data_IF_428273693312
#
_entry.id   IF_428273693312
#
_cell.length_a   1.000
_cell.length_b   1.000
_cell.length_c   1.000
_cell.angle_alpha   90.00
_cell.angle_beta   90.00
_cell.angle_gamma   90.00
#
_symmetry.space_group_name_H-M   'P 1'
#
loop_
_entity.id
_entity.type
_entity.pdbx_description
1 polymer ?
#
# COMPACT_ATOMS: atom_id res chain seq x y z
N UNK A 1 23.26 11.28 -43.38
CA UNK A 1 23.03 12.07 -41.94
C UNK A 1 22.50 11.22 -40.85
N UNK A 2 22.90 10.43 -40.36
CA UNK A 2 23.18 9.49 -39.31
C UNK A 2 24.34 8.98 -38.46
N UNK A 3 24.99 9.49 -38.44
CA UNK A 3 26.35 8.88 -37.60
C UNK A 3 26.94 10.15 -36.55
N UNK A 4 26.13 11.02 -35.82
CA UNK A 4 26.62 11.79 -34.91
C UNK A 4 25.79 11.84 -33.44
N UNK A 5 25.00 10.53 -33.18
CA UNK A 5 24.57 10.59 -31.64
C UNK A 5 25.20 8.84 -31.52
N UNK A 6 26.16 8.50 -31.94
CA UNK A 6 26.62 7.53 -31.19
C UNK A 6 28.13 7.91 -30.25
N UNK A 7 28.40 8.88 -29.98
CA UNK A 7 29.54 8.87 -29.55
C UNK A 7 29.65 9.64 -27.86
N UNK A 8 28.35 10.09 -27.42
CA UNK A 8 28.55 10.36 -26.52
C UNK A 8 28.53 9.32 -25.29
N UNK A 9 27.84 8.31 -25.68
CA UNK A 9 27.52 6.87 -25.18
C UNK A 9 28.74 5.70 -24.50
N UNK A 10 29.74 6.03 -25.71
CA UNK A 10 30.64 5.19 -25.69
C UNK A 10 31.79 5.81 -24.69
N UNK A 11 31.81 7.51 -24.55
CA UNK A 11 32.86 8.14 -23.80
C UNK A 11 32.11 7.55 -21.86
N UNK A 12 31.02 6.98 -21.79
CA UNK A 12 30.39 6.73 -20.51
C UNK A 12 31.04 5.46 -19.94
N UNK A 13 31.26 4.41 -20.79
CA UNK A 13 32.00 3.18 -20.67
C UNK A 13 33.67 2.80 -20.32
N UNK A 14 34.05 3.82 -20.34
CA UNK A 14 35.46 4.00 -20.15
C UNK A 14 36.05 4.69 -18.74
N UNK A 15 35.29 4.46 -17.55
CA UNK A 15 35.83 4.39 -16.42
C UNK A 15 36.90 3.71 -16.10
N UNK A 16 38.21 3.68 -15.55
CA UNK A 16 38.75 3.14 -14.88
C UNK A 16 38.38 2.44 -13.68
N UNK A 17 38.40 1.27 -13.71
CA UNK A 17 38.73 0.25 -12.80
C UNK A 17 39.71 -0.08 -12.20
N UNK A 18 40.15 1.05 -10.67
CA UNK A 18 40.84 1.06 -9.52
C UNK A 18 40.46 -0.46 -9.53
N UNK A 19 41.61 -1.02 -9.71
CA UNK A 19 41.72 -2.36 -8.91
C UNK A 19 42.07 -2.00 -7.19
N UNK A 20 42.00 -2.21 -5.82
CA UNK A 20 41.73 -2.30 -4.38
C UNK A 20 42.65 -3.25 -4.50
N UNK A 21 44.22 -3.21 -4.50
CA UNK A 21 44.90 -4.05 -3.34
C UNK A 21 44.36 -4.91 -2.07
N UNK A 22 43.77 -5.93 -1.94
CA UNK A 22 42.93 -6.74 -0.85
C UNK A 22 44.48 -6.24 0.42
N UNK A 23 43.89 -5.21 1.44
CA UNK A 23 44.50 -5.02 3.01
C UNK A 23 44.32 -6.11 3.17
N UNK A 24 45.45 -7.17 3.93
CA UNK A 24 44.77 -8.00 4.93
C UNK A 24 44.12 -7.20 5.74
N UNK A 25 42.98 -7.50 6.12
CA UNK A 25 42.07 -7.00 7.32
C UNK A 25 41.55 -8.62 8.24
N UNK A 26 42.54 -8.63 9.30
CA UNK A 26 41.86 -9.29 10.29
C UNK A 26 40.62 -8.67 10.68
N UNK A 27 39.37 -9.12 10.41
CA UNK A 27 38.56 -8.48 11.07
C UNK A 27 38.08 -9.02 12.72
N UNK A 28 38.29 -8.56 13.54
CA UNK A 28 38.14 -9.24 15.24
C UNK A 28 37.01 -9.05 14.95
N UNK A 29 35.99 -10.13 14.95
CA UNK A 29 34.05 -10.48 15.08
C UNK A 29 34.25 -9.61 16.49
N UNK A 30 34.00 -8.79 16.72
CA UNK A 30 33.31 -8.38 18.12
C UNK A 30 31.92 -9.04 18.77
N UNK A 31 31.59 -9.45 19.22
CA UNK A 31 30.25 -10.38 19.84
C UNK A 31 29.65 -9.39 19.21
N UNK A 32 28.82 -10.23 18.00
CA UNK A 32 27.62 -9.76 17.99
C UNK A 32 26.46 -9.82 18.84
N UNK A 33 26.01 -9.36 19.43
CA UNK A 33 25.00 -9.14 19.93
C UNK A 33 23.45 -9.41 19.37
N UNK A 34 22.89 -10.41 18.85
CA UNK A 34 21.77 -10.54 18.30
C UNK A 34 20.44 -9.75 19.30
N UNK A 35 20.81 -8.79 19.66
CA UNK A 35 19.35 -8.40 19.76
C UNK A 35 18.45 -8.83 19.17
N UNK A 36 17.66 -9.50 19.23
CA UNK A 36 16.41 -9.90 18.90
C UNK A 36 15.23 -8.66 18.83
N UNK A 37 15.44 -8.00 17.70
CA UNK A 37 13.98 -6.91 17.76
C UNK A 37 12.91 -7.43 17.43
N UNK A 38 11.85 -7.25 18.57
CA UNK A 38 10.91 -7.96 18.41
C UNK A 38 10.47 -6.64 17.49
N UNK A 39 9.42 -7.29 16.30
CA UNK A 39 9.33 -6.61 14.90
C UNK A 39 9.35 -5.14 14.90
N UNK A 40 10.59 -4.69 14.60
CA UNK A 40 10.60 -3.25 14.18
C UNK A 40 9.61 -2.29 14.82
N UNK A 41 8.80 -2.05 14.67
CA UNK A 41 7.88 -1.00 14.62
C UNK A 41 6.18 -1.34 14.93
N UNK A 42 6.20 -2.74 15.64
CA UNK A 42 5.01 -2.95 16.66
C UNK A 42 5.29 -3.23 18.43
N UNK A 43 4.32 -2.30 18.49
CA UNK A 43 4.32 -1.53 20.16
C UNK A 43 2.87 -1.65 20.00
N UNK A 44 2.95 -1.65 22.04
CA UNK A 44 1.01 -1.99 22.26
C UNK A 44 1.41 -0.64 23.38
N UNK A 45 0.46 -0.31 23.57
CA UNK A 45 -0.09 1.45 24.10
C UNK A 45 -1.61 1.39 24.14
N UNK A 46 -1.93 0.98 25.83
CA UNK A 46 -3.23 1.20 26.32
C UNK A 46 -4.39 0.16 25.51
N UNK A 47 -3.66 -0.82 25.52
CA UNK A 47 -4.67 -2.02 24.87
C UNK A 47 -5.00 -1.67 23.05
N UNK A 48 -3.82 -0.73 22.49
CA UNK A 48 -3.89 -0.94 20.90
C UNK A 48 -2.50 -1.04 20.67
N UNK A 49 -2.43 -2.01 19.58
CA UNK A 49 -1.77 -2.22 19.07
C UNK A 49 -0.94 -1.27 17.79
N UNK A 50 -0.26 -1.48 17.88
CA UNK A 50 0.74 0.22 17.19
C UNK A 50 1.66 -0.24 16.39
N UNK A 51 1.65 -0.32 14.83
CA UNK A 51 2.77 -0.48 14.21
C UNK A 51 3.36 0.92 13.14
N UNK A 52 4.45 1.01 13.39
CA UNK A 52 5.10 1.93 12.90
C UNK A 52 5.70 2.12 11.43
N UNK A 53 5.18 2.73 10.66
CA UNK A 53 5.65 2.90 9.01
C UNK A 53 6.45 3.34 8.81
N UNK A 54 7.85 2.86 9.04
CA UNK A 54 9.31 3.69 8.77
C UNK A 54 9.67 4.05 7.41
N UNK A 55 10.50 5.04 6.95
CA UNK A 55 10.98 5.37 5.97
C UNK A 55 11.72 4.20 5.08
N UNK A 56 11.39 3.07 5.20
CA UNK A 56 12.33 1.94 4.37
C UNK A 56 11.70 1.40 3.26
N UNK A 57 12.52 0.63 2.84
CA UNK A 57 12.42 0.75 1.60
C UNK A 57 10.90 -0.54 1.07
N UNK A 58 10.54 -1.36 1.68
CA UNK A 58 9.19 -1.56 1.73
C UNK A 58 8.22 -0.52 2.33
N UNK A 59 8.29 0.40 3.29
CA UNK A 59 7.42 1.32 3.35
C UNK A 59 6.83 2.12 1.85
N UNK A 60 7.76 1.74 1.07
CA UNK A 60 8.26 2.85 -0.24
C UNK A 60 7.51 2.31 -1.20
N UNK A 61 7.50 1.15 -0.96
CA UNK A 61 7.02 -0.31 -2.20
C UNK A 61 5.41 -0.28 -1.99
N UNK A 62 5.66 -1.01 -0.88
CA UNK A 62 4.32 -1.58 -0.29
C UNK A 62 2.84 -0.77 -0.16
N UNK A 63 1.95 -1.10 -0.38
CA UNK A 63 0.30 -0.62 -0.05
C UNK A 63 0.22 -0.67 1.50
N UNK A 64 -1.02 0.26 1.46
CA UNK A 64 -1.40 0.19 3.03
C UNK A 64 -1.70 -1.23 3.28
N UNK A 65 -2.98 -2.08 2.55
CA UNK A 65 -3.23 -3.83 2.67
C UNK A 65 -1.58 -4.15 3.01
N UNK A 66 -0.57 -4.21 1.75
CA UNK A 66 0.73 -4.52 2.99
C UNK A 66 0.80 -4.36 4.35
N UNK A 67 1.10 -3.51 4.58
CA UNK A 67 1.48 -2.55 5.90
C UNK A 67 0.35 -3.47 6.92
N UNK A 68 -1.03 -3.78 6.82
CA UNK A 68 -2.00 -4.41 7.92
C UNK A 68 -1.49 -5.64 8.10
N UNK A 69 -0.87 -6.26 6.68
CA UNK A 69 -0.45 -7.79 7.37
C UNK A 69 0.67 -7.78 8.02
N UNK A 70 1.19 -7.07 8.07
CA UNK A 70 1.78 -7.27 9.66
C UNK A 70 1.91 -6.91 11.09
N UNK A 71 -0.06 -6.80 11.10
CA UNK A 71 -0.56 -6.79 12.60
C UNK A 71 -0.84 -8.01 13.00
N UNK A 72 -0.92 -8.07 14.10
CA UNK A 72 -1.03 -9.83 14.53
C UNK A 72 -2.81 -9.84 14.45
N UNK A 73 -3.28 -11.00 14.09
CA UNK A 73 -4.71 -10.83 13.85
C UNK A 73 -5.47 -10.54 12.76
N UNK A 74 -5.07 -9.62 11.70
CA UNK A 74 -5.36 -9.34 10.95
C UNK A 74 -5.01 -9.85 9.85
N UNK A 75 -5.77 -10.17 8.84
CA UNK A 75 -5.85 -11.02 7.40
C UNK A 75 -6.22 -10.24 6.55
N UNK A 76 -5.28 -9.85 5.45
CA UNK A 76 -5.90 -8.70 4.31
C UNK A 76 -5.80 -9.64 3.09
N UNK A 77 -6.76 -9.98 2.09
CA UNK A 77 -7.31 -10.73 0.89
C UNK A 77 -6.19 -10.11 -0.02
N UNK A 78 -6.25 -10.87 -1.58
CA UNK A 78 -5.80 -9.98 -2.31
C UNK A 78 -6.49 -9.18 -3.01
N UNK A 79 -7.58 -8.54 -2.39
CA UNK A 79 -8.81 -7.56 -2.98
C UNK A 79 -8.68 -6.61 -1.89
N UNK A 80 -7.93 -6.49 -1.00
CA UNK A 80 -7.50 -5.64 -0.10
C UNK A 80 -8.48 -5.32 1.09
N UNK A 81 -9.78 -6.30 0.83
CA UNK A 81 -10.67 -6.80 2.20
C UNK A 81 -9.89 -6.81 3.14
N UNK A 82 -10.26 -6.45 4.08
CA UNK A 82 -9.54 -6.80 5.89
C UNK A 82 -10.24 -7.28 6.93
N UNK A 83 -9.72 -8.74 7.31
CA UNK A 83 -10.08 -9.41 8.40
C UNK A 83 -9.87 -8.90 9.96
N UNK A 84 -10.15 -8.95 10.79
CA UNK A 84 -9.71 -9.10 12.55
C UNK A 84 -10.44 -10.22 13.10
N UNK A 85 -9.60 -11.23 13.29
CA UNK A 85 -9.95 -12.02 14.95
C UNK A 85 -11.26 -12.95 13.67
N UNK A 86 -10.89 -12.95 12.39
CA UNK A 86 -11.86 -13.83 11.36
C UNK A 86 -13.47 -12.79 11.21
N UNK A 87 -13.45 -11.31 11.89
CA UNK A 87 -14.52 -10.85 11.48
C UNK A 87 -14.33 -9.64 10.69
N UNK A 88 -15.00 -9.46 9.03
CA UNK A 88 -14.65 -8.41 8.41
C UNK A 88 -15.20 -7.43 8.74
N UNK A 89 -16.20 -7.13 9.52
CA UNK A 89 -16.71 -5.84 10.49
C UNK A 89 -15.58 -4.83 11.18
N UNK A 90 -14.76 -4.33 10.43
CA UNK A 90 -13.20 -3.51 10.94
C UNK A 90 -13.66 -2.20 10.81
N UNK A 91 -14.10 -1.27 11.60
CA UNK A 91 -13.97 -0.09 11.55
C UNK A 91 -12.54 0.73 10.98
N UNK A 92 -12.86 1.01 10.33
CA UNK A 92 -11.58 2.42 9.27
C UNK A 92 -11.48 4.01 9.91
N UNK A 93 -10.26 4.46 10.01
CA UNK A 93 -10.71 5.69 10.52
C UNK A 93 -9.23 6.08 9.89
N UNK A 94 -9.17 7.34 9.57
CA UNK A 94 -8.25 8.72 9.00
C UNK A 94 -8.18 9.23 10.01
N UNK A 95 -6.52 9.51 11.08
CA UNK A 95 -6.52 10.51 11.97
C UNK A 95 -7.72 10.67 13.06
N UNK A 96 -7.98 9.31 13.35
CA UNK A 96 -9.46 9.32 14.36
C UNK A 96 -10.65 10.08 13.57
N UNK A 97 -10.99 10.16 12.56
CA UNK A 97 -12.10 10.14 11.97
C UNK A 97 -12.72 9.36 11.32
N UNK A 98 -13.93 8.89 10.98
CA UNK A 98 -14.41 8.09 10.34
C UNK A 98 -14.31 8.06 8.76
N UNK A 99 -13.72 7.32 7.42
CA UNK A 99 -13.42 7.86 6.51
C UNK A 99 -14.36 7.16 5.16
N UNK A 100 -15.99 7.71 4.88
CA UNK A 100 -16.40 6.98 3.76
C UNK A 100 -15.60 6.15 3.15
N UNK A 101 -14.92 6.68 1.86
CA UNK A 101 -14.17 6.08 1.46
C UNK A 101 -13.70 4.11 1.64
N UNK A 102 -13.27 4.34 3.00
CA UNK A 102 -12.29 3.33 3.45
C UNK A 102 -13.45 2.36 3.56
N UNK A 103 -14.95 3.07 4.59
CA UNK A 103 -16.21 2.05 5.12
C UNK A 103 -16.46 1.63 3.41
N UNK A 104 -16.83 1.94 2.47
CA UNK A 104 -17.49 1.14 1.02
C UNK A 104 -16.52 0.47 0.53
N UNK A 105 -15.31 0.90 0.07
CA UNK A 105 -14.66 0.55 -0.69
C UNK A 105 -13.13 0.60 0.01
N UNK A 106 -12.91 -0.27 0.70
CA UNK A 106 -12.07 -0.61 1.64
C UNK A 106 -10.60 -0.98 1.19
N UNK A 107 -10.89 -2.24 1.07
CA UNK A 107 -10.39 -3.42 -0.17
C UNK A 107 -10.00 -2.44 -1.23
N UNK A 108 -10.50 -2.07 -2.35
CA UNK A 108 -9.95 -1.43 -3.56
C UNK A 108 -9.32 -0.29 -2.84
N UNK A 109 -9.53 0.80 -2.13
CA UNK A 109 -9.04 2.02 -1.46
C UNK A 109 -7.19 1.44 -0.88
N UNK A 110 -7.66 0.87 -0.07
CA UNK A 110 -5.84 0.12 0.80
C UNK A 110 -5.14 -0.48 0.26
N UNK A 111 -5.42 -1.01 -1.11
CA UNK A 111 -4.25 -1.83 -2.05
C UNK A 111 -4.11 -0.51 -3.09
N UNK A 112 -4.47 0.65 -2.69
CA UNK A 112 -4.26 1.39 -4.03
C UNK A 112 -2.87 2.93 -3.53
N UNK A 113 -3.89 2.96 -1.86
CA UNK A 113 -2.82 4.00 -0.84
C UNK A 113 -1.87 3.40 -0.25
N UNK A 114 -0.23 4.07 -0.96
CA UNK A 114 1.05 4.12 -0.40
C UNK A 114 0.98 3.83 1.07
N UNK A 115 1.69 2.62 1.81
CA UNK A 115 1.95 2.74 3.20
C UNK A 115 2.81 3.87 3.26
N UNK A 116 3.66 4.52 2.93
CA UNK A 116 4.43 5.81 2.95
C UNK A 116 3.51 7.00 3.34
N UNK A 117 2.58 7.25 3.00
CA UNK A 117 1.04 8.23 3.07
C UNK A 117 1.24 8.13 5.05
N UNK A 118 1.31 7.72 5.51
CA UNK A 118 1.01 7.32 7.30
C UNK A 118 2.59 7.09 8.01
N UNK A 119 2.01 7.30 8.80
CA UNK A 119 3.38 6.89 9.63
C UNK A 119 3.25 6.09 10.81
N UNK A 120 1.74 6.00 11.05
CA UNK A 120 1.54 4.66 12.26
C UNK A 120 -0.15 4.23 11.58
N UNK A 121 -0.35 2.76 11.67
CA UNK A 121 -1.56 2.45 11.93
C UNK A 121 -1.58 1.84 13.37
N UNK A 122 -2.76 2.26 13.52
CA UNK A 122 -3.41 1.53 15.15
C UNK A 122 -4.50 0.67 14.86
N UNK A 123 -4.41 -0.33 15.92
CA UNK A 123 -5.18 -1.40 15.70
C UNK A 123 -5.99 -1.78 17.30
N UNK A 124 -7.28 -1.34 17.52
CA UNK A 124 -8.12 -1.66 18.67
C UNK A 124 -9.00 -2.36 18.82
N UNK A 125 -8.94 -3.39 19.63
CA UNK A 125 -10.24 -3.50 19.76
C UNK A 125 -11.64 -2.89 20.25
N UNK A 126 -11.72 -1.60 20.70
CA UNK A 126 -12.91 -0.73 20.88
C UNK A 126 -12.38 0.32 20.20
N UNK A 127 -13.27 1.46 19.71
CA UNK A 127 -13.38 2.63 19.19
C UNK A 127 -12.72 3.69 20.39
N UNK A 128 -11.83 4.94 20.18
CA UNK A 128 -11.77 5.58 20.92
C UNK A 128 -13.23 6.58 21.16
N UNK A 129 -13.16 7.37 22.44
CA UNK A 129 -14.14 8.00 22.88
C UNK A 129 -14.77 8.41 21.71
N UNK A 130 -14.54 9.50 21.15
CA UNK A 130 -14.75 10.42 19.94
C UNK A 130 -15.34 9.54 18.80
N UNK A 131 -15.04 8.30 18.33
CA UNK A 131 -15.69 7.71 17.44
C UNK A 131 -16.70 6.79 17.38
N UNK A 132 -17.51 6.85 16.20
CA UNK A 132 -18.93 6.25 16.24
C UNK A 132 -18.25 4.76 15.76
N UNK A 133 -18.73 3.76 17.16
CA UNK A 133 -18.64 2.40 16.49
C UNK A 133 -19.21 1.46 15.38
N UNK A 134 -18.66 1.56 14.46
CA UNK A 134 -19.80 0.86 13.23
C UNK A 134 -18.81 -0.63 13.30
N UNK A 135 -17.56 -0.96 13.81
CA UNK A 135 -16.91 -1.83 13.82
C UNK A 135 -17.27 -3.05 15.28
N UNK A 136 -17.44 -4.27 14.75
CA UNK A 136 -17.64 -5.13 16.15
C UNK A 136 -16.75 -5.65 16.59
N UNK A 137 -15.56 -5.91 15.26
CA UNK A 137 -14.04 -6.67 15.36
C UNK A 137 -13.23 -6.20 16.02
N UNK A 138 -13.00 -4.78 15.49
CA UNK A 138 -12.63 -4.14 16.28
C UNK A 138 -12.10 -2.46 15.31
N UNK A 139 -11.04 -1.73 15.43
CA UNK A 139 -10.76 -0.81 14.73
C UNK A 139 -9.87 0.26 14.07
N UNK A 140 -9.81 0.08 12.86
CA UNK A 140 -7.93 0.32 12.40
C UNK A 140 -8.36 1.41 12.10
N UNK A 141 -6.95 2.60 12.46
CA UNK A 141 -6.75 4.18 12.40
C UNK A 141 -4.99 4.40 11.91
N UNK A 142 -5.73 4.88 10.68
CA UNK A 142 -4.57 5.18 9.67
C UNK A 142 -3.54 6.08 9.97
N UNK A 143 -2.85 7.10 10.63
CA UNK A 143 -2.77 7.91 11.10
C UNK A 143 -1.54 8.55 10.16
N UNK A 144 -2.03 9.90 9.21
CA UNK A 144 -1.03 10.50 8.15
C UNK A 144 0.10 10.38 8.69
N UNK A 145 1.20 10.48 7.97
CA UNK A 145 2.44 11.04 8.27
C UNK A 145 2.69 12.55 7.78
N UNK A 146 3.57 13.39 9.37
CA UNK A 146 3.39 14.43 9.52
C UNK A 146 4.71 14.38 9.25
N UNK A 147 5.60 15.38 8.38
CA UNK A 147 7.01 15.89 8.72
C UNK A 147 6.96 17.02 9.72
N UNK A 148 8.56 16.79 10.45
CA UNK A 148 9.06 17.99 11.48
C UNK A 148 9.52 19.09 10.01
N UNK A 149 10.01 20.56 11.02
CA UNK A 149 10.64 21.38 10.38
C UNK A 149 12.07 20.46 9.87
N UNK A 150 13.02 19.62 10.78
CA UNK A 150 13.92 19.08 10.38
C UNK A 150 13.96 18.00 9.38
N UNK A 151 12.86 17.51 8.81
CA UNK A 151 13.12 16.60 7.44
C UNK A 151 13.04 17.09 6.43
N UNK A 152 13.40 16.28 5.70
CA UNK A 152 13.47 16.28 3.51
C UNK A 152 12.36 17.37 3.38
N UNK A 153 12.29 18.33 2.57
CA UNK A 153 11.22 19.03 2.38
C UNK A 153 10.63 18.18 0.70
N UNK A 154 11.51 17.15 0.59
CA UNK A 154 11.01 16.20 -0.63
C UNK A 154 10.96 15.33 -0.46
N UNK A 155 10.48 14.68 -0.52
CA UNK A 155 10.71 12.68 -1.60
C UNK A 155 9.40 12.67 -2.55
N UNK A 156 10.80 11.72 -3.15
CA UNK A 156 10.15 11.21 -4.09
C UNK A 156 10.44 10.28 -4.70
N UNK A 157 9.59 9.21 -4.96
CA UNK A 157 9.51 8.00 -5.18
C UNK A 157 9.34 7.18 -7.27
N UNK A 158 10.09 6.32 -7.86
CA UNK A 158 9.46 6.09 -9.03
C UNK A 158 9.66 4.75 -8.82
N UNK A 159 9.07 4.02 -9.45
CA UNK A 159 8.89 1.89 -9.54
C UNK A 159 8.45 1.96 -10.79
N UNK A 160 9.20 0.66 -11.51
CA UNK A 160 8.65 0.28 -12.84
C UNK A 160 8.99 -1.09 -12.69
N UNK A 161 7.85 -2.03 -13.26
CA UNK A 161 7.95 -3.50 -13.14
C UNK A 161 7.28 -4.08 -14.35
N UNK A 162 7.27 -5.23 -14.27
CA UNK A 162 7.09 -6.03 -15.35
C UNK A 162 5.48 -6.41 -15.98
N UNK A 163 4.99 -6.27 -17.00
CA UNK A 163 3.28 -5.99 -17.32
C UNK A 163 2.80 -4.69 -16.97
N UNK A 164 3.57 -3.63 -17.86
CA UNK A 164 2.95 -2.55 -17.48
C UNK A 164 2.51 -1.58 -15.96
N UNK A 165 3.23 -1.92 -15.10
CA UNK A 165 3.18 -1.93 -13.70
C UNK A 165 4.28 -0.62 -13.37
N UNK A 166 3.49 0.60 -13.24
CA UNK A 166 4.18 1.70 -12.97
C UNK A 166 3.91 2.40 -11.00
N UNK A 167 4.84 3.08 -10.99
CA UNK A 167 4.13 4.03 -9.55
C UNK A 167 5.26 5.13 -9.60
N UNK A 168 4.65 6.69 -9.41
CA UNK A 168 5.38 8.00 -9.22
C UNK A 168 4.62 8.21 -8.37
N UNK A 169 5.56 8.62 -7.31
CA UNK A 169 5.04 9.52 -6.01
C UNK A 169 6.08 10.69 -5.45
N UNK A 170 5.64 11.54 -4.97
CA UNK A 170 5.69 12.63 -4.45
C UNK A 170 5.37 13.27 -2.54
N UNK A 171 6.26 13.47 -2.18
CA UNK A 171 5.51 14.07 -0.78
C UNK A 171 6.47 15.75 -0.42
N UNK A 172 6.05 16.44 -0.42
CA UNK A 172 6.38 17.85 -0.06
C UNK A 172 5.95 18.28 0.87
N UNK A 173 7.32 18.90 1.75
CA UNK A 173 7.27 19.51 3.43
C UNK A 173 7.46 20.92 3.20
N UNK A 174 6.36 21.85 3.77
CA UNK A 174 6.94 23.10 3.18
C UNK A 174 6.51 24.21 5.11
N UNK A 175 7.29 25.12 5.23
CA UNK A 175 7.12 25.48 6.82
C UNK A 175 7.57 26.82 6.36
N UNK A 176 6.77 27.57 5.62
CA UNK A 176 6.65 28.77 5.49
C UNK A 176 6.17 29.93 6.59
N UNK A 177 6.63 30.19 7.43
CA UNK A 177 6.77 31.05 8.70
C UNK A 177 5.69 30.15 9.87
N UNK A 178 4.42 30.99 9.84
CA UNK A 178 3.48 30.44 10.70
C UNK A 178 2.65 29.08 9.65
N UNK A 179 3.16 29.18 8.37
CA UNK A 179 2.50 27.84 7.98
C UNK A 179 3.18 26.50 8.08
N UNK A 180 2.45 25.46 7.81
CA UNK A 180 3.02 23.91 7.63
C UNK A 180 2.36 23.62 6.96
N UNK A 181 3.01 22.96 5.24
CA UNK A 181 1.90 22.52 4.34
C UNK A 181 2.53 20.74 4.00
N UNK A 182 1.85 20.25 4.46
CA UNK A 182 2.39 18.83 3.44
C UNK A 182 1.16 18.27 2.50
N UNK A 183 1.85 17.84 1.45
CA UNK A 183 1.55 17.46 0.12
C UNK A 183 2.14 16.37 -0.63
N UNK A 184 1.28 15.37 -0.66
CA UNK A 184 1.46 13.97 -1.45
C UNK A 184 0.84 13.63 -2.23
N UNK A 185 1.18 13.19 -3.35
CA UNK A 185 0.77 12.59 -4.54
C UNK A 185 1.43 11.48 -4.74
N UNK A 186 0.39 10.39 -5.19
CA UNK A 186 1.23 9.44 -6.25
C UNK A 186 0.54 8.69 -7.24
N UNK A 187 0.83 8.44 -8.58
CA UNK A 187 0.28 7.55 -9.48
C UNK A 187 0.85 6.05 -9.37
N UNK A 188 -0.54 5.62 -9.38
CA UNK A 188 0.22 3.84 -9.84
C UNK A 188 -0.93 3.68 -11.08
N UNK A 189 -0.02 2.65 -11.54
CA UNK A 189 -0.94 2.10 -12.90
C UNK A 189 -0.36 0.34 -11.89
N UNK A 190 -0.96 -0.26 -12.18
CA UNK A 190 -1.04 -1.85 -11.92
C UNK A 190 -1.73 -3.01 -13.56
N UNK A 191 -1.40 -3.75 -13.48
CA UNK A 191 -1.63 -5.31 -14.28
C UNK A 191 -2.21 -5.78 -13.32
N UNK A 192 -3.21 -6.54 -13.16
CA UNK A 192 -3.62 -7.52 -12.38
C UNK A 192 -4.52 -8.43 -13.23
N UNK A 193 -4.17 -10.14 -13.25
CA UNK A 193 -4.24 -11.40 -13.98
C UNK A 193 -5.49 -11.79 -12.93
N UNK A 194 -6.29 -12.47 -12.96
CA UNK A 194 -7.35 -13.67 -12.06
C UNK A 194 -7.73 -14.33 -13.31
N UNK A 195 -7.28 -15.86 -12.72
CA UNK A 195 -8.04 -16.88 -13.26
C UNK A 195 -8.55 -17.81 -11.87
N UNK A 196 -9.53 -18.09 -12.43
CA UNK A 196 -10.00 -18.75 -10.87
C UNK A 196 -10.76 -20.22 -11.92
N UNK A 197 -10.90 -21.33 -11.46
CA UNK A 197 -11.64 -22.73 -11.72
C UNK A 197 -12.12 -23.32 -11.13
N UNK A 198 -13.83 -23.38 -11.10
CA UNK A 198 -14.87 -23.65 -10.47
C UNK A 198 -15.20 -25.22 -10.66
N UNK A 199 -15.46 -26.57 -10.39
CA UNK A 199 -15.78 -27.98 -10.93
C UNK A 199 -17.10 -27.64 -9.73
N UNK A 200 -18.36 -27.88 -10.67
CA UNK A 200 -19.32 -28.62 -9.39
C UNK A 200 -20.07 -29.51 -9.84
N UNK A 201 -20.13 -30.35 -8.88
CA UNK A 201 -20.80 -31.83 -9.87
C UNK A 201 -22.44 -32.15 -8.97
N UNK A 202 -22.98 -32.67 -9.54
CA UNK A 202 -24.26 -33.14 -8.46
C UNK A 202 -24.52 -34.55 -9.78
N UNK A 203 -25.97 -35.01 -9.25
CA UNK A 203 -26.40 -36.32 -9.51
C UNK A 203 -26.85 -35.95 -10.79
N UNK A 204 -26.90 -35.13 -11.31
CA UNK A 204 -27.79 -34.97 -12.77
C UNK A 204 -26.28 -34.41 -13.90
N UNK A 205 -25.59 -33.24 -13.38
CA UNK A 205 -24.80 -32.97 -14.11
C UNK A 205 -23.28 -32.19 -13.87
N UNK A 206 -22.47 -32.40 -14.36
CA UNK A 206 -21.40 -31.72 -13.74
C UNK A 206 -21.05 -30.36 -14.89
N UNK A 207 -20.84 -28.77 -14.15
CA UNK A 207 -20.86 -27.94 -14.35
C UNK A 207 -18.96 -27.65 -14.32
N UNK A 208 -18.25 -27.36 -15.10
CA UNK A 208 -17.03 -26.50 -14.92
C UNK A 208 -17.31 -24.72 -15.74
N UNK A 209 -16.50 -23.71 -14.51
CA UNK A 209 -16.41 -22.84 -14.78
C UNK A 209 -15.24 -22.26 -15.07
N UNK A 210 -14.36 -21.40 -16.08
CA UNK A 210 -13.42 -20.89 -15.69
C UNK A 210 -13.96 -19.90 -16.24
N UNK A 211 -13.00 -18.78 -15.75
CA UNK A 211 -12.85 -17.20 -15.63
C UNK A 211 -11.58 -16.90 -15.77
N UNK A 212 -11.40 -15.77 -16.44
CA UNK A 212 -9.87 -15.27 -16.77
C UNK A 212 -10.38 -13.93 -17.34
N UNK A 213 -10.01 -12.94 -16.14
CA UNK A 213 -10.26 -11.29 -15.64
C UNK A 213 -8.49 -10.75 -15.75
N UNK A 214 -8.55 -9.84 -16.39
CA UNK A 214 -7.78 -8.66 -16.48
C UNK A 214 -7.87 -7.43 -15.96
N UNK A 215 -7.65 -7.00 -14.76
CA UNK A 215 -7.82 -5.66 -14.56
C UNK A 215 -6.43 -4.30 -15.10
N UNK A 216 -6.67 -3.49 -15.63
CA UNK A 216 -5.26 -2.46 -15.60
C UNK A 216 -6.05 -1.27 -14.92
N UNK A 217 -6.22 -0.83 -13.82
CA UNK A 217 -6.57 -0.08 -12.78
C UNK A 217 -5.20 1.57 -13.33
N UNK A 218 -5.48 2.25 -13.41
CA UNK A 218 -5.00 3.67 -13.27
C UNK A 218 -5.25 4.82 -11.85
N UNK A 219 -4.61 5.35 -10.81
CA UNK A 219 -4.96 5.19 -9.78
C UNK A 219 -3.87 6.16 -9.13
N UNK A 220 -4.77 7.67 -9.40
CA UNK A 220 -4.13 9.05 -8.51
C UNK A 220 -4.66 9.36 -7.20
N UNK A 221 -4.10 9.30 -6.27
CA UNK A 221 -4.11 9.76 -4.55
C UNK A 221 -3.42 11.13 -4.64
N UNK A 222 -3.89 12.14 -4.32
CA UNK A 222 -3.46 13.14 -3.44
C UNK A 222 -3.57 13.59 -1.84
N UNK A 223 -2.67 13.51 -1.32
CA UNK A 223 -3.57 13.71 0.22
C UNK A 223 -2.35 15.50 0.92
N UNK A 224 -3.53 16.53 0.76
CA UNK A 224 -3.14 17.56 1.80
C UNK A 224 -3.41 18.36 2.96
N UNK A 225 -2.37 18.53 3.72
CA UNK A 225 -3.00 18.84 4.91
C UNK A 225 -2.13 20.44 4.78
N UNK A 226 -3.09 21.25 5.41
CA UNK A 226 -2.23 22.50 6.04
C UNK A 226 -2.31 23.35 6.97
N UNK A 227 -1.51 23.58 8.08
CA UNK A 227 -2.20 23.95 9.34
C UNK A 227 -1.58 25.75 9.64
N UNK A 228 -2.09 26.49 9.87
CA UNK A 228 -2.03 27.82 10.06
C UNK A 228 -1.86 27.81 11.60
N UNK A 229 -0.80 28.75 12.45
CA UNK A 229 -0.40 28.57 13.59
C UNK A 229 -1.07 30.00 13.45
N UNK A 230 -2.19 30.42 14.20
CA UNK A 230 -2.68 31.46 14.30
C UNK A 230 -1.41 32.27 15.67
N UNK A 231 -1.85 31.31 16.82
CA UNK A 231 -1.04 31.85 18.53
C UNK A 231 -0.08 30.29 18.50
N UNK A 232 0.80 30.92 19.46
CA UNK A 232 1.04 29.78 19.98
C UNK A 232 0.62 28.61 20.68
N UNK A 233 -1.10 28.79 21.12
CA UNK A 233 -1.81 27.61 21.47
C UNK A 233 -2.47 27.34 20.20
N UNK A 234 -3.19 28.27 19.49
CA UNK A 234 -4.25 27.99 18.65
C UNK A 234 -4.07 27.70 17.34
N UNK A 235 -4.30 26.98 16.70
CA UNK A 235 -3.59 25.78 15.01
C UNK A 235 -4.82 26.04 14.45
N UNK A 236 -5.20 26.54 13.35
CA UNK A 236 -6.46 26.12 12.20
C UNK A 236 -5.79 25.04 11.48
N UNK A 237 -5.96 23.44 11.06
CA UNK A 237 -5.94 22.84 9.93
C UNK A 237 -7.15 22.43 8.80
N UNK A 238 -6.45 22.52 7.67
CA UNK A 238 -7.51 22.12 6.46
C UNK A 238 -7.14 20.51 5.76
N UNK A 239 -7.47 19.61 5.79
CA UNK A 239 -6.68 18.47 5.17
C UNK A 239 -7.81 18.00 4.07
N UNK A 240 -7.29 17.05 3.23
CA UNK A 240 -8.40 16.56 2.01
C UNK A 240 -7.29 15.65 1.67
N UNK A 241 -8.42 14.43 1.37
CA UNK A 241 -7.63 13.18 0.67
C UNK A 241 -8.43 13.05 -0.64
N UNK A 242 -7.55 13.47 -1.86
CA UNK A 242 -8.52 13.36 -3.29
C UNK A 242 -8.13 11.59 -4.07
N UNK A 243 -8.73 10.60 -4.08
CA UNK A 243 -8.91 9.02 -4.55
C UNK A 243 -9.24 9.56 -6.18
N UNK A 244 -8.74 9.17 -7.17
CA UNK A 244 -9.62 8.80 -8.00
C UNK A 244 -8.64 7.46 -8.70
N UNK A 245 -9.58 6.66 -9.27
CA UNK A 245 -9.19 5.37 -9.95
C UNK A 245 -9.85 5.35 -11.23
N UNK A 246 -9.39 5.35 -12.27
CA UNK A 246 -10.01 4.03 -13.36
C UNK A 246 -9.72 2.98 -13.90
N UNK A 247 -10.92 2.22 -13.50
CA UNK A 247 -10.53 0.68 -13.52
C UNK A 247 -11.08 0.22 -14.90
N UNK A 248 -10.29 0.08 -15.16
CA UNK A 248 -10.32 -0.99 -16.58
C UNK A 248 -10.15 -2.59 -16.94
N UNK A 249 -11.35 -3.28 -16.60
CA UNK A 249 -11.33 -4.39 -16.29
C UNK A 249 -11.97 -5.91 -17.99
N UNK A 250 -11.31 -6.40 -18.48
CA UNK A 250 -11.75 -7.06 -19.03
C UNK A 250 -12.14 -9.15 -18.65
N UNK A 251 -12.96 -9.40 -18.51
CA UNK A 251 -12.81 -10.87 -18.36
C UNK A 251 -13.95 -11.39 -19.66
N UNK A 252 -13.40 -12.89 -19.26
CA UNK A 252 -13.37 -13.99 -20.28
C UNK A 252 -14.12 -15.29 -19.54
N UNK A 253 -15.61 -15.49 -19.05
CA UNK A 253 -16.27 -16.58 -18.42
C UNK A 253 -16.47 -17.65 -19.19
N UNK A 254 -15.49 -18.86 -19.44
CA UNK A 254 -16.17 -20.15 -20.01
C UNK A 254 -17.06 -21.43 -19.01
N UNK A 255 -18.50 -21.50 -18.87
CA UNK A 255 -18.93 -22.34 -18.56
C UNK A 255 -19.35 -23.65 -19.02
N UNK A 256 -18.83 -24.51 -19.31
CA UNK A 256 -19.32 -25.80 -19.64
C UNK A 256 -20.33 -26.60 -18.64
N UNK A 257 -21.26 -27.35 -19.27
CA UNK A 257 -22.43 -28.36 -18.66
C UNK A 257 -21.92 -29.92 -19.27
N UNK A 258 -22.12 -30.89 -18.53
CA UNK A 258 -21.72 -31.97 -18.93
C UNK A 258 -22.46 -33.03 -18.10
N UNK A 259 -23.55 -34.03 -18.71
CA UNK A 259 -23.88 -34.81 -17.95
C UNK A 259 -23.34 -35.89 -17.61
N UNK A 260 -24.01 -36.88 -16.84
CA UNK A 260 -23.46 -37.98 -16.22
C UNK A 260 -22.43 -39.29 -16.61
N UNK A 261 -22.89 -38.88 -17.87
CA UNK A 261 -22.48 -39.91 -19.20
C UNK A 261 -20.66 -38.91 -19.67
N UNK A 262 -20.48 -37.45 -19.35
CA UNK A 262 -19.37 -36.97 -19.80
C UNK A 262 -19.58 -36.05 -21.01
N UNK A 263 -20.60 -36.27 -21.22
CA UNK A 263 -21.28 -35.75 -22.55
C UNK A 263 -21.28 -34.14 -22.30
N UNK A 264 -20.62 -33.43 -23.39
CA UNK A 264 -20.83 -31.51 -22.90
C UNK A 264 -21.97 -31.26 -23.96
N UNK A 265 -23.34 -30.93 -22.83
CA UNK A 265 -24.39 -30.68 -23.09
C UNK A 265 -24.87 -29.08 -23.25
N UNK A 266 -23.82 -28.04 -23.02
CA UNK A 266 -23.67 -26.70 -23.21
C UNK A 266 -22.47 -26.13 -22.86
N UNK A 267 -22.36 -25.05 -23.93
CA UNK A 267 -21.25 -24.20 -23.57
C UNK A 267 -21.89 -22.96 -23.65
N UNK A 268 -21.66 -21.90 -22.18
CA UNK A 268 -22.04 -20.55 -22.08
C UNK A 268 -21.13 -19.42 -21.89
#
# INVERSE_FOLDING_TARGET
MRQILLLPLAALLAMPVFSQTPADTTLTIRNIEIQGTRFAGLSERGGMKILRVDNNLSSVTNTTADAFRQLPSVITDMEGAVTYRGSGNVGMLVDGVPYGLLEEYSGDVLIQLPALFFNQISLGAFPPINAVPDGDAGILNLVPRMYGTGDSPLYVTLGAGWNERYNAGAVLNLHPGKFHINAKYNYRREYRERSFSKSTATAKNRTEMNNNATARPDVHVADMKVDYDLSAKDRITVHGLYHLMDYSRYGRINNRVFNPKGEQMKYV
#
